data_IF_325882698144
#
_entry.id   IF_325882698144
#
_cell.length_a   1.000
_cell.length_b   1.000
_cell.length_c   1.000
_cell.angle_alpha   90.00
_cell.angle_beta   90.00
_cell.angle_gamma   90.00
#
_symmetry.space_group_name_H-M   'P 1'
#
loop_
_entity.id
_entity.type
_entity.pdbx_description
1 polymer ?
#
# COMPACT_ATOMS: atom_id res chain seq x y z
N UNK A 1 41.81 -31.08 8.58
CA UNK A 1 40.53 -29.83 9.12
C UNK A 1 39.35 -30.68 8.99
N UNK A 2 39.02 -30.72 10.27
CA UNK A 2 37.30 -30.91 10.67
C UNK A 2 36.88 -30.35 9.77
N UNK A 3 35.21 -30.20 9.02
CA UNK A 3 34.46 -29.44 7.85
C UNK A 3 33.82 -28.39 9.15
N UNK A 4 34.12 -26.85 8.31
CA UNK A 4 33.96 -25.72 9.03
C UNK A 4 32.15 -26.23 9.35
N UNK A 5 32.34 -25.63 10.86
CA UNK A 5 30.68 -25.57 10.71
C UNK A 5 29.88 -24.54 9.89
N UNK A 6 28.56 -25.27 9.35
CA UNK A 6 27.64 -24.83 8.53
C UNK A 6 27.25 -23.20 9.34
N UNK A 7 28.08 -22.06 8.71
CA UNK A 7 27.25 -21.28 9.22
C UNK A 7 26.03 -20.46 9.37
N UNK A 8 24.81 -20.05 10.05
CA UNK A 8 23.32 -19.52 8.94
C UNK A 8 23.81 -18.16 8.85
N UNK A 9 23.17 -17.71 8.17
CA UNK A 9 23.58 -16.48 7.18
C UNK A 9 22.05 -15.96 6.53
N UNK A 10 21.80 -14.80 6.06
CA UNK A 10 20.96 -14.54 5.46
C UNK A 10 21.28 -14.15 4.18
N UNK A 11 20.25 -15.00 3.81
CA UNK A 11 20.04 -15.27 2.48
C UNK A 11 19.25 -13.74 1.75
N UNK A 12 20.34 -12.67 1.06
CA UNK A 12 19.87 -11.18 0.82
C UNK A 12 19.33 -10.85 -0.63
N UNK A 13 18.05 -10.53 -1.43
CA UNK A 13 17.66 -10.06 -2.41
C UNK A 13 18.52 -8.56 -2.55
N UNK A 14 19.63 -8.67 -3.45
CA UNK A 14 20.65 -7.67 -3.79
C UNK A 14 19.96 -6.77 -5.08
N UNK A 15 19.92 -5.65 -5.55
CA UNK A 15 19.55 -4.89 -6.81
C UNK A 15 20.83 -4.72 -7.90
N UNK A 16 20.75 -5.91 -8.14
CA UNK A 16 22.28 -6.13 -8.75
C UNK A 16 21.57 -7.22 -10.38
N UNK A 17 22.21 -7.12 -11.07
CA UNK A 17 21.53 -8.17 -12.59
C UNK A 17 22.31 -8.76 -12.50
N UNK A 18 21.85 -10.01 -10.95
CA UNK A 18 22.49 -11.22 -10.95
C UNK A 18 21.25 -12.29 -10.10
N UNK A 19 20.94 -13.42 -11.27
CA UNK A 19 19.62 -13.72 -10.54
C UNK A 19 20.22 -14.90 -9.64
N UNK A 20 20.66 -14.18 -8.10
CA UNK A 20 20.82 -15.34 -7.28
C UNK A 20 20.86 -14.23 -6.32
N UNK A 21 20.51 -14.83 -5.10
CA UNK A 21 20.27 -14.43 -3.10
C UNK A 21 22.09 -14.18 -2.72
N UNK A 22 22.23 -13.28 -2.27
CA UNK A 22 23.60 -12.98 -1.68
C UNK A 22 23.62 -13.26 0.06
N UNK A 23 24.82 -14.09 0.39
CA UNK A 23 24.80 -14.45 1.86
C UNK A 23 25.45 -13.58 2.68
N UNK A 24 24.95 -12.94 3.77
CA UNK A 24 25.27 -12.15 4.97
C UNK A 24 25.53 -12.63 5.91
N UNK A 25 26.10 -12.26 6.80
CA UNK A 25 25.94 -12.58 8.66
C UNK A 25 24.74 -11.44 8.88
N UNK A 26 23.80 -12.17 10.47
CA UNK A 26 23.96 -10.91 10.68
C UNK A 26 24.44 -9.97 11.71
N UNK A 27 23.88 -9.17 12.00
CA UNK A 27 24.83 -7.83 12.59
C UNK A 27 24.95 -8.25 13.41
N UNK A 28 26.56 -7.91 14.76
CA UNK A 28 27.25 -8.68 15.58
C UNK A 28 26.04 -7.79 16.73
N UNK A 29 25.79 -9.41 17.26
CA UNK A 29 24.80 -8.91 18.83
C UNK A 29 23.45 -8.39 18.51
N UNK A 30 22.80 -8.46 17.10
CA UNK A 30 21.61 -7.69 16.50
C UNK A 30 20.53 -9.52 16.93
N UNK A 31 19.42 -9.37 17.00
CA UNK A 31 18.28 -10.13 16.46
C UNK A 31 18.09 -10.89 15.07
N UNK A 32 17.88 -11.77 14.63
CA UNK A 32 18.06 -12.40 13.47
C UNK A 32 16.69 -11.44 12.72
N UNK A 33 17.21 -11.05 11.62
CA UNK A 33 16.07 -10.03 11.11
C UNK A 33 14.86 -11.03 9.71
N UNK A 34 13.93 -10.66 10.19
CA UNK A 34 12.73 -11.04 9.54
C UNK A 34 12.56 -11.69 8.05
N UNK A 35 12.63 -12.43 7.66
CA UNK A 35 12.42 -12.47 5.64
C UNK A 35 11.63 -11.08 5.55
N UNK A 36 11.91 -10.32 4.72
CA UNK A 36 10.81 -9.27 4.06
C UNK A 36 11.88 -7.75 4.79
N UNK A 37 12.66 -7.73 5.53
CA UNK A 37 13.29 -6.76 6.41
C UNK A 37 14.22 -6.51 5.37
N UNK A 38 14.23 -4.63 4.96
CA UNK A 38 15.68 -4.39 4.46
C UNK A 38 16.79 -4.18 5.17
N UNK A 39 17.86 -3.92 4.68
CA UNK A 39 19.17 -4.31 5.34
C UNK A 39 19.77 -3.66 4.74
N UNK A 40 20.86 -2.78 4.90
CA UNK A 40 22.20 -2.09 4.19
C UNK A 40 22.98 -2.87 4.34
N UNK A 41 23.65 -3.05 3.26
CA UNK A 41 25.02 -4.25 3.03
C UNK A 41 26.08 -3.66 1.71
N UNK A 42 26.93 -4.15 2.58
CA UNK A 42 28.54 -3.93 1.46
C UNK A 42 28.69 -4.31 0.12
N UNK A 43 28.43 -4.12 -0.42
CA UNK A 43 28.36 -4.77 -1.79
C UNK A 43 29.55 -4.05 -3.07
N UNK A 44 30.91 -4.91 -3.33
CA UNK A 44 31.91 -4.17 -4.14
C UNK A 44 32.07 -3.18 -2.92
N UNK A 45 32.35 -1.72 -3.78
CA UNK A 45 33.09 -0.72 -2.86
C UNK A 45 31.72 -0.25 -2.80
N UNK A 46 30.81 -0.63 -3.19
CA UNK A 46 29.44 0.30 -2.43
C UNK A 46 28.59 0.19 -1.29
N UNK A 47 27.92 0.79 -0.91
CA UNK A 47 26.15 -0.04 0.07
C UNK A 47 25.19 0.16 -0.61
N UNK A 48 24.38 -0.97 -0.26
CA UNK A 48 23.18 -1.14 -1.37
C UNK A 48 22.31 -1.23 0.31
N UNK A 49 21.00 -1.18 -0.26
CA UNK A 49 19.48 -1.54 0.25
C UNK A 49 19.67 -3.13 -0.17
N UNK A 50 19.55 -3.61 0.99
CA UNK A 50 18.65 -5.35 0.42
C UNK A 50 17.31 -5.92 1.31
N UNK A 51 16.93 -6.52 0.44
CA UNK A 51 16.14 -7.10 1.44
C UNK A 51 16.30 -8.83 1.58
N UNK A 52 15.83 -8.92 3.37
CA UNK A 52 16.32 -10.47 4.09
C UNK A 52 15.31 -11.70 3.28
N UNK A 53 15.51 -12.15 2.46
CA UNK A 53 14.53 -13.58 1.90
C UNK A 53 14.35 -14.65 2.40
N UNK A 54 15.65 -14.82 3.02
CA UNK A 54 15.42 -16.20 4.13
C UNK A 54 16.66 -16.29 5.19
N UNK A 55 16.45 -17.37 5.30
CA UNK A 55 17.88 -17.80 6.86
C UNK A 55 17.95 -19.21 5.93
N UNK A 56 19.15 -19.10 5.87
CA UNK A 56 19.44 -20.58 5.37
C UNK A 56 21.02 -21.05 6.16
N UNK A 57 21.65 -22.01 5.94
CA UNK A 57 22.65 -22.92 5.99
C UNK A 57 23.92 -22.54 5.22
N UNK A 58 24.89 -21.69 5.46
CA UNK A 58 26.25 -21.60 4.27
C UNK A 58 27.18 -22.85 4.38
N UNK A 59 27.44 -23.48 3.25
CA UNK A 59 28.99 -23.90 3.34
C UNK A 59 30.00 -23.35 2.92
N UNK A 60 29.79 -21.82 2.81
CA UNK A 60 31.09 -20.95 2.74
C UNK A 60 31.50 -20.23 4.43
N UNK A 61 32.84 -20.82 4.34
CA UNK A 61 33.09 -20.19 5.51
C UNK A 61 32.71 -18.98 6.44
N UNK A 62 32.50 -18.59 7.22
CA UNK A 62 32.30 -17.31 7.82
C UNK A 62 32.57 -16.56 7.91
N UNK A 63 34.42 -16.32 7.81
CA UNK A 63 35.40 -15.40 7.61
C UNK A 63 35.31 -14.94 6.49
N UNK A 64 35.02 -15.18 5.18
CA UNK A 64 34.93 -14.99 4.26
C UNK A 64 33.31 -14.48 3.61
N UNK A 65 32.28 -14.73 4.31
CA UNK A 65 30.74 -13.24 4.23
C UNK A 65 30.94 -12.39 5.54
N UNK A 66 30.77 -11.37 4.29
CA UNK A 66 30.63 -9.73 5.08
C UNK A 66 29.29 -9.95 5.82
N UNK A 67 29.26 -9.32 7.40
CA UNK A 67 27.86 -9.10 7.89
C UNK A 67 26.64 -7.96 7.41
N UNK A 68 25.61 -7.66 7.56
CA UNK A 68 25.40 -6.29 7.23
C UNK A 68 24.96 -5.64 7.93
N UNK A 69 25.67 -4.05 7.30
CA UNK A 69 25.71 -3.18 8.61
C UNK A 69 24.52 -2.48 9.20
N UNK A 70 23.40 -2.37 9.11
CA UNK A 70 22.29 -2.20 9.75
C UNK A 70 21.34 -3.07 9.20
N UNK A 71 20.54 -3.41 9.81
CA UNK A 71 18.91 -3.76 9.85
C UNK A 71 18.06 -2.22 9.71
N UNK A 72 17.49 -2.01 8.64
CA UNK A 72 16.76 -0.40 8.78
C UNK A 72 15.07 -0.55 9.18
N UNK A 73 14.86 -1.96 9.17
CA UNK A 73 13.18 -2.31 9.72
C UNK A 73 13.07 -3.01 11.02
N UNK A 74 12.06 -2.41 11.45
CA UNK A 74 11.86 -3.37 13.13
C UNK A 74 11.06 -4.08 12.41
N UNK A 75 10.19 -4.58 11.55
CA UNK A 75 9.09 -5.38 11.03
C UNK A 75 9.45 -5.30 9.72
N UNK A 76 9.36 -6.59 9.01
CA UNK A 76 9.56 -6.96 7.71
C UNK A 76 8.21 -5.78 6.73
N UNK A 77 8.65 -5.46 5.93
CA UNK A 77 8.04 -4.39 5.00
C UNK A 77 7.28 -5.15 3.87
N UNK A 78 8.40 -5.92 3.44
CA UNK A 78 6.98 -7.24 2.48
C UNK A 78 6.61 -8.41 3.08
N UNK A 79 5.24 -8.67 2.88
CA UNK A 79 4.55 -9.47 4.09
C UNK A 79 5.00 -11.13 2.71
N UNK A 80 4.30 -12.01 3.43
CA UNK A 80 4.72 -13.14 2.85
C UNK A 80 4.01 -13.41 1.15
N UNK A 81 2.96 -12.81 0.87
CA UNK A 81 2.42 -12.71 -0.25
C UNK A 81 2.73 -11.55 -1.40
N UNK A 82 3.86 -11.19 -1.00
CA UNK A 82 4.32 -10.03 -1.64
C UNK A 82 6.06 -10.59 -1.96
N UNK A 83 6.50 -11.67 -1.16
CA UNK A 83 7.50 -12.22 -1.27
C UNK A 83 7.30 -13.38 -2.30
N UNK A 84 6.49 -14.18 -2.09
CA UNK A 84 6.04 -15.56 -3.32
C UNK A 84 5.57 -14.63 -4.42
N UNK A 85 5.06 -13.79 -4.59
CA UNK A 85 4.72 -12.82 -6.19
C UNK A 85 5.99 -12.78 -6.36
N UNK A 86 6.41 -12.16 -5.74
CA UNK A 86 8.38 -11.81 -6.08
C UNK A 86 9.27 -12.43 -6.82
N UNK A 87 8.93 -13.82 -5.77
CA UNK A 87 9.54 -15.41 -6.48
C UNK A 87 9.36 -16.09 -7.37
N UNK A 88 7.20 -15.71 -7.77
CA UNK A 88 6.98 -16.05 -8.78
C UNK A 88 7.15 -15.46 -10.44
N UNK A 89 7.21 -14.06 -9.56
CA UNK A 89 7.64 -12.87 -10.98
C UNK A 89 9.23 -13.34 -11.50
N UNK A 90 10.15 -13.13 -10.43
CA UNK A 90 11.48 -13.24 -10.91
C UNK A 90 11.60 -14.42 -11.53
N UNK A 91 10.84 -16.44 -11.27
CA UNK A 91 11.24 -17.30 -11.45
C UNK A 91 10.71 -17.00 -12.65
N UNK A 92 9.14 -16.87 -13.25
CA UNK A 92 8.30 -17.48 -14.64
C UNK A 92 8.63 -16.07 -15.55
N UNK A 93 9.17 -14.65 -15.43
CA UNK A 93 9.79 -13.85 -16.43
C UNK A 93 11.72 -14.00 -16.24
N UNK A 94 12.27 -14.81 -15.84
CA UNK A 94 13.34 -15.06 -15.61
C UNK A 94 14.59 -13.92 -15.41
N UNK A 95 13.93 -13.20 -14.42
CA UNK A 95 14.44 -11.45 -13.84
C UNK A 95 15.28 -11.52 -12.47
N UNK A 96 16.49 -10.71 -12.50
CA UNK A 96 17.05 -11.50 -11.08
C UNK A 96 15.90 -10.32 -10.00
N UNK A 97 16.14 -11.22 -9.25
CA UNK A 97 14.79 -11.38 -7.66
C UNK A 97 15.34 -9.92 -6.99
N UNK A 98 16.61 -9.69 -6.71
CA UNK A 98 16.90 -7.94 -6.63
C UNK A 98 16.28 -6.94 -7.31
N UNK A 99 16.10 -6.56 -8.60
CA UNK A 99 15.82 -6.28 -9.31
C UNK A 99 13.97 -6.26 -9.63
N UNK A 100 13.60 -7.28 -9.37
CA UNK A 100 11.66 -7.85 -9.01
C UNK A 100 11.64 -6.79 -7.63
N UNK A 101 12.31 -7.39 -6.42
CA UNK A 101 11.87 -6.76 -5.04
C UNK A 101 12.35 -4.57 -5.28
N UNK A 102 13.23 -4.72 -6.06
CA UNK A 102 13.45 -3.04 -6.27
C UNK A 102 12.52 -2.81 -7.43
N UNK A 103 11.77 -3.21 -8.25
CA UNK A 103 10.14 -2.97 -9.14
C UNK A 103 9.13 -2.62 -7.95
N UNK A 104 9.05 -3.70 -6.98
CA UNK A 104 8.26 -3.45 -5.81
C UNK A 104 7.96 -2.33 -4.81
N UNK A 105 9.13 -2.24 -4.46
CA UNK A 105 9.40 -1.14 -3.22
C UNK A 105 9.36 0.23 -4.09
N UNK A 106 8.80 1.19 -3.63
CA UNK A 106 8.68 2.92 -3.60
C UNK A 106 9.78 2.98 -3.50
N UNK A 107 10.04 4.67 -4.15
CA UNK A 107 11.97 5.22 -4.27
C UNK A 107 12.36 5.50 -2.89
N UNK A 108 11.55 6.16 -2.09
CA UNK A 108 11.95 6.22 -0.57
C UNK A 108 12.37 5.17 -0.09
N UNK A 109 11.92 3.53 -0.31
CA UNK A 109 12.21 2.50 0.65
C UNK A 109 13.14 2.06 0.20
N UNK A 110 13.30 2.19 -1.65
CA UNK A 110 15.03 1.48 -1.99
C UNK A 110 15.92 2.26 -1.45
N UNK A 111 16.03 3.63 -1.65
CA UNK A 111 16.99 4.65 -0.52
C UNK A 111 16.95 4.65 0.79
N UNK A 112 16.55 3.22 1.00
CA UNK A 112 16.70 3.36 3.17
C UNK A 112 16.09 3.99 3.79
N UNK A 113 14.70 5.27 3.23
CA UNK A 113 14.58 5.74 3.99
C UNK A 113 13.15 5.12 5.10
N UNK A 114 12.86 5.84 6.07
CA UNK A 114 11.93 5.51 7.33
C UNK A 114 10.53 4.41 6.50
N UNK A 115 10.02 3.58 6.80
CA UNK A 115 8.59 2.84 6.36
C UNK A 115 7.29 3.56 7.17
N UNK A 116 7.45 5.21 7.76
CA UNK A 116 6.59 5.41 8.20
C UNK A 116 5.62 6.93 7.71
N UNK A 117 4.11 6.81 7.96
CA UNK A 117 3.66 7.73 8.04
C UNK A 117 3.55 9.32 8.31
N UNK A 118 3.45 10.11 7.92
CA UNK A 118 3.51 11.60 8.75
C UNK A 118 2.09 11.10 9.25
N UNK A 119 1.86 11.21 11.03
CA UNK A 119 0.64 11.95 11.54
C UNK A 119 0.52 13.33 11.10
N UNK A 120 -0.95 13.51 11.84
CA UNK A 120 -1.58 14.64 11.97
C UNK A 120 -0.74 15.66 12.72
N UNK A 121 -0.56 17.10 12.53
CA UNK A 121 -0.20 18.15 13.31
C UNK A 121 -1.35 18.46 14.09
N UNK A 122 -1.17 18.81 15.29
CA UNK A 122 -2.44 18.70 16.38
C UNK A 122 -1.61 19.71 17.18
N UNK A 123 -2.39 21.08 17.29
CA UNK A 123 -2.07 22.11 18.95
C UNK A 123 -2.73 21.19 19.68
N UNK A 124 -2.10 20.97 20.56
CA UNK A 124 -2.87 20.02 21.93
C UNK A 124 -2.70 21.45 23.16
N UNK A 125 -4.01 21.52 23.74
CA UNK A 125 -3.55 22.20 24.91
C UNK A 125 -2.99 21.17 26.19
N UNK A 126 -2.11 21.94 26.82
CA UNK A 126 -1.25 21.24 28.12
C UNK A 126 -1.62 21.60 29.56
N UNK A 127 -2.02 20.39 30.35
CA UNK A 127 -2.79 20.65 32.19
C UNK A 127 -2.42 22.19 32.33
N UNK A 128 -1.23 22.56 32.30
CA UNK A 128 -1.01 23.94 32.30
C UNK A 128 -1.80 25.36 31.72
N UNK A 129 -1.61 25.20 30.30
CA UNK A 129 -2.25 25.53 29.50
C UNK A 129 -4.25 25.55 29.57
N UNK A 130 -4.80 24.53 30.30
CA UNK A 130 -6.34 24.14 30.31
C UNK A 130 -6.34 25.17 31.84
N UNK A 131 -5.67 25.37 32.80
CA UNK A 131 -6.17 26.51 34.13
C UNK A 131 -5.54 27.51 33.64
N UNK A 132 -4.77 27.78 32.83
CA UNK A 132 -4.70 28.91 32.54
C UNK A 132 -5.66 30.29 31.97
N UNK A 133 -5.52 31.50 32.68
CA UNK A 133 -6.58 32.83 32.67
C UNK A 133 -6.23 33.15 31.80
N UNK A 134 -7.49 33.40 30.19
CA UNK A 134 -7.03 34.22 29.44
C UNK A 134 -6.55 35.53 29.44
N UNK A 135 -7.50 36.14 30.80
CA UNK A 135 -7.27 37.46 31.23
C UNK A 135 -6.10 37.79 31.29
N UNK A 136 -4.77 36.81 31.50
CA UNK A 136 -3.59 37.29 31.54
C UNK A 136 -3.66 37.58 29.69
N UNK A 137 -3.73 37.47 29.40
CA UNK A 137 -3.78 37.90 27.64
C UNK A 137 -3.99 38.86 26.85
N UNK A 138 -4.25 40.47 27.94
CA UNK A 138 -5.12 41.37 27.72
C UNK A 138 -4.73 42.30 26.60
N UNK A 139 -3.29 42.06 26.19
CA UNK A 139 -2.88 42.85 25.29
C UNK A 139 -2.34 41.72 23.82
N UNK A 140 -2.94 40.63 23.49
CA UNK A 140 -2.47 39.26 22.44
C UNK A 140 -3.90 38.88 22.32
N UNK A 141 -4.77 39.71 21.48
CA UNK A 141 -6.03 39.09 20.75
C UNK A 141 -6.11 38.20 20.60
N UNK A 142 -5.06 37.33 19.04
CA UNK A 142 -5.10 36.17 18.75
C UNK A 142 -4.60 35.09 20.08
N UNK A 143 -3.59 35.43 20.78
CA UNK A 143 -3.34 34.67 22.05
C UNK A 143 -4.28 34.23 22.51
N UNK A 144 -5.25 34.92 22.82
CA UNK A 144 -6.76 34.52 23.59
C UNK A 144 -7.66 33.87 23.27
N UNK A 145 -8.02 34.38 21.90
CA UNK A 145 -8.70 33.35 20.98
C UNK A 145 -8.07 31.96 20.47
N UNK A 146 -6.79 31.72 20.42
CA UNK A 146 -6.37 30.23 20.11
C UNK A 146 -6.26 28.99 21.72
N UNK A 147 -6.15 30.14 22.77
CA UNK A 147 -6.26 29.43 24.37
C UNK A 147 -7.57 29.10 24.15
N UNK A 148 -8.47 30.39 24.06
CA UNK A 148 -10.12 29.71 24.68
C UNK A 148 -10.45 28.55 23.44
N UNK A 149 -10.16 28.47 22.68
CA UNK A 149 -10.66 27.49 21.07
C UNK A 149 -9.47 26.24 21.53
N UNK A 150 -8.92 26.23 21.98
CA UNK A 150 -7.83 24.78 22.43
C UNK A 150 -8.39 24.38 23.94
N UNK A 151 -8.90 25.50 24.52
CA UNK A 151 -9.49 25.16 26.13
C UNK A 151 -10.90 24.41 26.11
N UNK A 152 -11.46 24.65 24.81
CA UNK A 152 -12.73 23.96 24.06
C UNK A 152 -12.57 22.78 23.55
N UNK A 153 -11.28 22.27 22.94
CA UNK A 153 -11.07 21.27 22.47
C UNK A 153 -9.64 20.66 22.90
N UNK A 154 -9.84 19.75 24.10
CA UNK A 154 -8.71 19.42 25.00
C UNK A 154 -7.90 18.14 23.89
N UNK A 155 -8.69 17.89 23.27
CA UNK A 155 -7.94 16.45 22.19
C UNK A 155 -7.09 17.35 21.30
N UNK A 156 -7.14 18.91 20.79
CA UNK A 156 -6.04 19.34 20.21
C UNK A 156 -6.98 19.46 19.01
N UNK A 157 -6.58 20.52 17.98
CA UNK A 157 -7.05 20.38 17.02
C UNK A 157 -5.76 20.94 15.68
N UNK A 158 -6.20 20.28 14.62
CA UNK A 158 -5.55 20.01 13.43
C UNK A 158 -5.01 21.26 13.13
N UNK A 159 -3.43 21.98 12.19
CA UNK A 159 -2.50 23.17 12.46
C UNK A 159 -3.48 23.48 10.76
N UNK A 160 -3.85 23.04 10.39
CA UNK A 160 -4.91 23.46 9.21
C UNK A 160 -6.28 24.22 9.31
N UNK A 161 -7.34 23.39 10.40
CA UNK A 161 -8.38 23.99 11.06
C UNK A 161 -7.96 25.20 11.52
N UNK A 162 -7.00 24.80 12.32
CA UNK A 162 -6.70 26.38 13.13
C UNK A 162 -6.58 27.72 12.20
N UNK A 163 -5.21 27.31 10.90
CA UNK A 163 -5.70 28.05 9.80
C UNK A 163 -6.69 28.79 9.36
N UNK A 164 -7.60 28.13 9.16
CA UNK A 164 -9.12 28.20 8.75
C UNK A 164 -9.83 29.16 9.87
N UNK A 165 -9.22 28.48 11.12
CA UNK A 165 -10.07 29.93 12.00
C UNK A 165 -9.45 30.87 12.30
N UNK A 166 -8.40 31.28 11.15
CA UNK A 166 -7.98 32.50 11.65
C UNK A 166 -6.82 32.25 12.57
N UNK A 167 -6.63 31.90 12.83
CA UNK A 167 -5.96 31.02 14.28
C UNK A 167 -4.42 30.56 13.53
N UNK A 168 -3.08 32.09 13.79
CA UNK A 168 -1.99 31.90 12.77
C UNK A 168 -1.07 31.55 13.79
N UNK A 169 -0.13 30.50 13.46
CA UNK A 169 1.02 30.34 13.76
C UNK A 169 1.84 31.09 15.00
N UNK A 170 2.29 32.30 14.77
CA UNK A 170 3.17 33.13 15.54
C UNK A 170 2.03 33.31 17.33
N UNK A 171 1.17 32.78 17.28
CA UNK A 171 0.14 33.21 18.37
C UNK A 171 0.47 31.78 19.07
N UNK A 172 -0.07 30.61 18.47
CA UNK A 172 0.38 29.13 18.88
C UNK A 172 1.77 29.22 19.27
N UNK A 173 2.82 29.55 19.10
CA UNK A 173 4.40 29.24 19.49
C UNK A 173 4.45 30.34 20.39
N UNK A 174 3.97 31.57 20.39
CA UNK A 174 3.82 32.40 21.86
C UNK A 174 2.89 31.65 23.57
N UNK A 175 2.49 30.93 22.63
CA UNK A 175 1.27 30.10 23.98
C UNK A 175 2.60 28.95 24.20
N UNK A 176 3.34 28.69 23.17
CA UNK A 176 4.18 27.29 23.69
C UNK A 176 5.24 27.78 24.31
N UNK A 177 5.67 28.84 24.15
CA UNK A 177 6.58 29.47 25.08
C UNK A 177 6.28 29.72 26.27
N UNK A 178 4.81 29.32 26.59
CA UNK A 178 4.55 29.72 27.90
C UNK A 178 3.78 28.68 28.59
N UNK A 179 4.49 27.51 27.97
CA UNK A 179 4.22 25.93 28.32
C UNK A 179 2.34 25.69 28.13
N UNK A 180 1.90 25.88 27.45
CA UNK A 180 0.25 25.94 27.71
C UNK A 180 -0.17 25.27 26.58
N UNK A 181 0.77 25.13 25.35
CA UNK A 181 0.00 24.75 24.40
C UNK A 181 1.36 23.80 23.88
N UNK A 182 1.17 22.58 22.87
CA UNK A 182 1.88 21.58 22.75
C UNK A 182 1.80 21.35 20.81
N UNK A 183 3.10 21.14 20.00
CA UNK A 183 2.49 20.54 18.83
C UNK A 183 2.72 19.42 19.06
N UNK A 184 1.82 18.50 18.52
CA UNK A 184 2.21 16.99 18.79
C UNK A 184 1.83 16.28 17.37
N UNK A 185 2.63 15.43 16.75
CA UNK A 185 2.06 14.55 16.17
C UNK A 185 1.25 13.40 16.11
N UNK A 186 0.40 13.57 15.89
CA UNK A 186 -1.40 12.87 16.15
C UNK A 186 -1.64 11.71 15.05
N UNK A 187 -1.81 10.32 14.93
CA UNK A 187 -2.28 9.47 13.97
C UNK A 187 -3.43 10.07 13.47
N UNK A 188 -3.26 9.92 11.56
CA UNK A 188 -4.36 10.17 11.43
C UNK A 188 -5.85 9.37 11.72
N UNK A 189 -6.69 9.81 12.58
CA UNK A 189 -7.47 9.05 12.62
C UNK A 189 -8.98 9.25 11.29
N UNK A 190 -8.86 7.64 10.85
CA UNK A 190 -10.11 7.65 10.19
C UNK A 190 -11.46 8.24 10.33
N UNK A 191 -12.15 9.36 10.03
CA UNK A 191 -13.41 9.05 9.98
C UNK A 191 -14.09 8.21 10.28
N UNK A 192 -15.06 7.87 11.01
CA UNK A 192 -16.44 6.86 11.21
C UNK A 192 -17.18 7.36 10.33
N UNK A 193 -17.75 6.89 8.94
CA UNK A 193 -18.62 7.31 8.42
C UNK A 193 -19.98 6.28 8.70
N UNK A 194 -21.20 6.79 9.44
CA UNK A 194 -22.59 6.07 9.63
C UNK A 194 -22.90 5.11 8.54
N UNK A 195 -22.48 5.19 6.99
CA UNK A 195 -22.98 4.21 6.02
C UNK A 195 -21.65 4.42 5.30
N UNK A 196 -21.95 2.90 4.74
CA UNK A 196 -20.77 2.82 3.99
C UNK A 196 -20.88 3.29 2.71
N UNK A 197 -22.14 3.22 2.44
CA UNK A 197 -22.40 3.87 0.92
C UNK A 197 -23.18 5.24 1.16
N UNK A 198 -22.30 5.99 0.23
CA UNK A 198 -22.52 7.61 0.16
C UNK A 198 -23.55 7.97 -0.89
N UNK A 199 -24.10 6.56 -1.89
CA UNK A 199 -24.95 6.60 -3.28
C UNK A 199 -25.39 5.42 -3.27
N UNK A 200 -26.99 5.46 -3.53
CA UNK A 200 -27.87 4.34 -3.49
C UNK A 200 -27.75 3.78 -4.66
N UNK A 201 -27.09 2.17 -4.79
CA UNK A 201 -26.80 1.60 -5.60
C UNK A 201 -28.02 1.76 -6.98
N UNK A 202 -28.21 1.99 -8.27
CA UNK A 202 -28.85 1.78 -9.39
C UNK A 202 -29.52 -0.27 -9.89
N UNK A 203 -30.79 -0.21 -9.73
CA UNK A 203 -31.08 -1.56 -10.18
C UNK A 203 -30.14 -1.78 -11.33
N UNK A 204 -29.73 -3.16 -10.78
CA UNK A 204 -28.84 -3.94 -11.77
C UNK A 204 -30.22 -4.40 -12.05
N UNK A 205 -29.84 -4.92 -14.04
CA UNK A 205 -30.30 -5.65 -15.31
C UNK A 205 -30.30 -7.02 -14.87
N UNK A 206 -31.08 -7.62 -15.21
CA UNK A 206 -30.72 -9.63 -15.27
C UNK A 206 -29.51 -9.46 -15.31
N UNK A 207 -28.82 -9.92 -15.60
CA UNK A 207 -27.38 -9.96 -16.09
C UNK A 207 -26.38 -9.32 -15.42
N UNK A 208 -26.64 -8.15 -15.06
CA UNK A 208 -25.98 -8.03 -14.04
C UNK A 208 -26.14 -8.31 -12.51
N UNK A 209 -27.16 -8.57 -12.47
CA UNK A 209 -27.31 -9.33 -10.68
C UNK A 209 -27.10 -10.78 -10.85
N UNK A 210 -27.07 -11.73 -11.61
CA UNK A 210 -26.24 -12.76 -12.00
C UNK A 210 -24.84 -12.63 -11.78
N UNK A 211 -24.36 -12.06 -12.55
CA UNK A 211 -22.82 -11.66 -12.28
C UNK A 211 -22.36 -11.43 -11.26
N UNK A 212 -23.20 -10.45 -10.14
CA UNK A 212 -23.03 -9.40 -8.51
C UNK A 212 -23.09 -10.90 -7.81
N UNK A 213 -24.02 -11.41 -8.41
CA UNK A 213 -24.38 -12.91 -7.20
C UNK A 213 -22.92 -14.10 -7.86
N UNK A 214 -22.66 -14.11 -8.86
CA UNK A 214 -21.67 -15.45 -8.99
C UNK A 214 -20.38 -14.53 -8.29
N UNK A 215 -19.88 -13.36 -8.11
CA UNK A 215 -18.66 -13.13 -7.74
C UNK A 215 -18.90 -13.20 -6.29
N UNK A 216 -20.25 -12.72 -5.85
CA UNK A 216 -19.78 -12.48 -4.03
C UNK A 216 -20.30 -13.72 -3.60
N UNK A 217 -21.06 -14.73 -4.60
CA UNK A 217 -20.93 -16.10 -4.12
C UNK A 217 -19.77 -17.05 -3.92
N UNK A 218 -19.02 -16.60 -4.68
CA UNK A 218 -17.51 -16.28 -4.75
C UNK A 218 -16.58 -17.63 -3.48
N UNK A 219 -15.96 -18.20 -2.89
CA UNK A 219 -15.27 -18.56 -2.34
C UNK A 219 -13.60 -18.36 -2.38
N UNK A 220 -12.77 -18.04 -1.94
CA UNK A 220 -11.17 -18.44 -2.24
C UNK A 220 -11.16 -17.91 -3.87
N UNK A 221 -9.80 -18.38 -4.11
CA UNK A 221 -10.13 -18.07 -5.50
C UNK A 221 -10.77 -18.73 -6.54
N UNK A 222 -11.28 -17.71 -7.40
CA UNK A 222 -11.94 -17.54 -8.11
C UNK A 222 -11.65 -16.80 -9.53
N UNK A 223 -10.91 -17.19 -10.63
CA UNK A 223 -11.06 -16.46 -11.80
C UNK A 223 -12.26 -16.01 -12.62
N UNK A 224 -12.88 -14.98 -12.43
CA UNK A 224 -13.97 -14.67 -13.43
C UNK A 224 -13.62 -13.68 -14.87
N UNK A 225 -14.02 -13.78 -15.86
CA UNK A 225 -14.36 -12.75 -16.67
C UNK A 225 -15.58 -12.20 -16.94
N UNK A 226 -16.01 -10.76 -17.13
CA UNK A 226 -16.82 -10.07 -17.06
C UNK A 226 -16.78 -9.60 -18.58
N UNK A 227 -17.26 -10.20 -19.40
CA UNK A 227 -17.55 -9.94 -20.89
C UNK A 227 -18.68 -8.97 -21.35
N UNK A 228 -18.37 -7.80 -21.38
CA UNK A 228 -19.42 -7.10 -21.77
C UNK A 228 -18.88 -5.72 -22.79
N UNK A 229 -19.98 -5.33 -23.38
CA UNK A 229 -19.40 -3.97 -24.36
C UNK A 229 -19.29 -2.68 -23.33
N UNK A 230 -18.62 -1.76 -23.85
CA UNK A 230 -18.66 -0.57 -23.10
C UNK A 230 -19.83 -0.12 -22.98
N UNK A 231 -20.47 0.27 -22.16
CA UNK A 231 -22.08 0.95 -21.19
C UNK A 231 -22.60 -0.45 -21.14
N UNK A 232 -22.29 -1.59 -21.17
CA UNK A 232 -23.26 -2.20 -20.49
C UNK A 232 -22.86 -2.53 -19.16
N UNK A 233 -22.42 -1.56 -18.40
CA UNK A 233 -22.10 -1.38 -17.04
C UNK A 233 -21.38 -2.48 -16.19
N UNK A 234 -20.50 -2.92 -16.39
CA UNK A 234 -19.32 -3.78 -16.19
C UNK A 234 -18.82 -2.46 -15.14
N UNK A 235 -18.57 -1.35 -14.79
CA UNK A 235 -18.01 -0.65 -13.31
C UNK A 235 -19.03 -0.97 -12.60
N UNK A 236 -20.52 -1.19 -12.55
CA UNK A 236 -21.50 -1.01 -11.86
C UNK A 236 -21.61 -2.23 -11.21
N UNK A 237 -21.14 -3.27 -11.82
CA UNK A 237 -21.08 -5.03 -10.96
C UNK A 237 -19.98 -4.61 -10.45
N UNK A 238 -19.02 -4.20 -10.49
CA UNK A 238 -17.63 -3.91 -9.64
C UNK A 238 -17.90 -3.40 -8.50
N UNK A 239 -18.74 -2.25 -8.61
CA UNK A 239 -19.00 -1.41 -7.35
C UNK A 239 -20.03 -2.18 -6.41
N UNK A 240 -20.83 -3.07 -7.04
CA UNK A 240 -21.87 -3.45 -6.02
C UNK A 240 -21.34 -4.89 -5.70
N UNK A 241 -20.52 -5.08 -6.11
CA UNK A 241 -19.49 -6.85 -5.92
C UNK A 241 -18.30 -6.24 -5.19
N UNK A 242 -18.13 -5.14 -4.93
CA UNK A 242 -17.16 -4.60 -3.74
C UNK A 242 -17.93 -4.14 -2.25
N UNK A 243 -18.80 -3.95 -2.40
CA UNK A 243 -19.80 -3.05 -1.56
C UNK A 243 -19.81 -4.09 0.02
N UNK A 244 -20.44 -5.64 -0.14
CA UNK A 244 -20.44 -6.61 0.62
C UNK A 244 -18.81 -7.03 1.12
N UNK A 245 -17.89 -6.34 0.67
CA UNK A 245 -16.49 -6.88 1.01
C UNK A 245 -15.94 -5.64 1.52
N UNK A 246 -16.20 -4.31 1.67
CA UNK A 246 -15.75 -3.45 2.13
C UNK A 246 -16.80 -3.10 3.24
N UNK A 247 -17.77 -4.19 4.01
CA UNK A 247 -18.40 -3.84 4.83
C UNK A 247 -18.10 -4.93 6.14
N UNK A 248 -17.39 -5.61 5.00
CA UNK A 248 -16.67 -7.03 6.10
C UNK A 248 -14.97 -6.82 6.21
N UNK A 249 -14.67 -5.54 5.88
CA UNK A 249 -13.60 -5.14 6.44
C UNK A 249 -12.40 -5.10 5.59
N UNK A 250 -13.18 -6.21 3.89
CA UNK A 250 -11.62 -6.00 3.45
C UNK A 250 -11.31 -4.66 2.36
N UNK A 251 -9.93 -5.29 1.98
CA UNK A 251 -9.46 -3.89 0.81
C UNK A 251 -9.09 -4.99 -0.27
N UNK A 252 -9.68 -3.40 -1.70
CA UNK A 252 -9.99 -4.12 -2.89
C UNK A 252 -9.37 -3.25 -3.76
N UNK A 253 -8.44 -4.32 -4.36
CA UNK A 253 -7.43 -3.28 -5.32
C UNK A 253 -7.75 -3.78 -6.91
N UNK A 254 -7.92 -2.25 -7.50
CA UNK A 254 -8.67 -2.53 -9.07
C UNK A 254 -7.24 -1.78 -9.64
N UNK A 255 -6.78 -2.63 -11.10
CA UNK A 255 -5.98 -2.12 -11.89
C UNK A 255 -6.96 -1.70 -13.01
N UNK A 256 -6.69 -0.81 -13.31
CA UNK A 256 -7.37 -0.03 -14.56
C UNK A 256 -5.97 0.05 -15.51
N UNK A 257 -6.23 0.42 -16.99
CA UNK A 257 -5.03 0.93 -17.72
C UNK A 257 -4.22 2.46 -17.30
N UNK A 258 -3.20 2.87 -18.22
CA UNK A 258 -2.50 3.95 -17.60
C UNK A 258 -3.38 5.40 -17.97
N UNK A 259 -4.23 5.37 -19.11
CA UNK A 259 -4.98 6.02 -19.75
C UNK A 259 -6.08 6.29 -19.18
N UNK A 260 -7.02 4.94 -18.03
CA UNK A 260 -8.10 5.26 -17.61
C UNK A 260 -8.22 5.21 -16.32
N UNK A 261 -7.40 5.12 -15.80
CA UNK A 261 -7.29 6.21 -14.16
C UNK A 261 -7.09 7.69 -13.98
N UNK A 262 -8.58 7.94 -14.93
CA UNK A 262 -8.70 9.82 -14.87
C UNK A 262 -9.61 10.04 -13.42
N UNK A 263 -9.27 10.99 -12.77
CA UNK A 263 -10.25 12.04 -12.20
C UNK A 263 -11.94 11.40 -11.91
N UNK A 264 -11.83 11.54 -13.11
CA UNK A 264 -13.58 10.85 -12.73
C UNK A 264 -13.74 9.23 -12.89
N UNK A 265 -13.11 8.69 -13.25
CA UNK A 265 -12.73 7.25 -12.62
C UNK A 265 -12.67 7.19 -11.36
N UNK A 266 -11.74 7.89 -10.23
CA UNK A 266 -11.51 7.51 -9.21
C UNK A 266 -12.74 8.44 -8.16
N UNK A 267 -13.27 9.88 -9.06
CA UNK A 267 -14.27 10.48 -8.30
C UNK A 267 -15.59 9.39 -8.02
N UNK A 268 -16.04 8.55 -9.35
CA UNK A 268 -16.65 7.90 -9.39
C UNK A 268 -16.60 6.17 -8.14
N UNK A 269 -15.66 6.09 -7.45
CA UNK A 269 -15.30 5.26 -6.41
C UNK A 269 -15.43 6.14 -5.06
N UNK A 270 -14.87 7.14 -4.91
CA UNK A 270 -15.04 8.31 -4.19
C UNK A 270 -16.32 8.88 -3.62
N UNK A 271 -17.60 8.77 -4.87
CA UNK A 271 -18.54 8.90 -4.25
C UNK A 271 -19.68 7.96 -4.35
N UNK A 272 -19.20 7.00 -4.62
CA UNK A 272 -20.07 5.43 -4.00
C UNK A 272 -19.78 5.07 -2.94
N UNK A 273 -18.40 5.17 -2.11
CA UNK A 273 -18.23 4.35 -0.93
C UNK A 273 -17.80 5.60 -0.30
N UNK A 274 -18.14 6.05 1.07
CA UNK A 274 -17.45 6.51 2.65
C UNK A 274 -16.35 5.79 2.86
N UNK A 275 -14.91 5.43 2.09
CA UNK A 275 -14.03 4.98 3.35
C UNK A 275 -13.21 5.58 1.83
N UNK A 276 -11.38 5.24 2.89
CA UNK A 276 -10.89 6.00 2.18
C UNK A 276 -10.14 5.18 1.14
N UNK A 277 -10.23 6.03 -0.50
CA UNK A 277 -9.76 5.81 -1.75
C UNK A 277 -8.39 6.40 -1.80
N UNK A 278 -7.76 5.36 -2.20
CA UNK A 278 -6.22 5.72 -2.63
C UNK A 278 -5.75 5.59 -4.10
N UNK A 279 -5.19 6.29 -5.36
CA UNK A 279 -4.95 6.54 -6.36
C UNK A 279 -3.05 6.32 -7.04
N UNK A 280 -2.60 4.93 -7.44
CA UNK A 280 -1.52 5.11 -7.40
C UNK A 280 -1.33 4.84 -8.67
N UNK A 281 -0.63 6.26 -9.11
CA UNK A 281 0.48 6.39 -10.42
C UNK A 281 1.35 7.01 -10.76
N UNK A 282 1.71 7.13 -12.15
CA UNK A 282 3.07 7.42 -12.55
C UNK A 282 3.02 9.34 -12.50
N UNK A 283 1.96 9.79 -12.45
CA UNK A 283 1.86 11.21 -11.71
C UNK A 283 1.93 11.29 -10.56
N UNK A 284 2.25 10.85 -9.64
CA UNK A 284 2.30 10.71 -7.91
C UNK A 284 4.27 10.91 -7.90
N UNK A 285 4.32 11.81 -7.04
CA UNK A 285 5.57 11.92 -6.28
C UNK A 285 5.47 10.72 -5.20
N UNK A 286 6.81 10.26 -5.22
CA UNK A 286 7.78 9.42 -4.11
C UNK A 286 7.19 9.60 -3.40
N UNK A 287 6.82 10.20 -2.11
CA UNK A 287 6.38 10.57 -1.42
C UNK A 287 4.79 10.12 -0.95
N UNK A 288 4.06 10.87 -2.03
CA UNK A 288 2.40 10.68 -2.43
C UNK A 288 2.15 8.68 -2.78
N UNK A 289 3.50 8.97 -3.49
CA UNK A 289 3.34 7.02 -3.59
C UNK A 289 3.69 6.39 -2.31
N UNK A 290 4.68 6.62 -1.70
CA UNK A 290 5.35 5.63 -0.47
C UNK A 290 3.91 6.45 0.77
N UNK A 291 3.12 7.02 0.76
CA UNK A 291 2.31 7.25 1.51
C UNK A 291 0.92 6.40 1.69
N UNK A 292 0.42 6.62 0.22
CA UNK A 292 -0.15 5.76 -0.49
C UNK A 292 0.08 4.33 -0.04
N UNK A 293 1.16 3.20 -0.77
CA UNK A 293 1.46 2.21 -0.09
C UNK A 293 1.41 2.02 1.33
N UNK A 294 2.40 2.56 2.53
CA UNK A 294 1.91 2.53 3.59
C UNK A 294 0.55 2.51 4.14
N UNK A 295 -0.24 3.43 3.41
CA UNK A 295 -1.91 3.06 3.59
C UNK A 295 -2.42 2.01 3.60
N UNK A 296 -1.94 1.40 2.19
CA UNK A 296 -2.54 0.29 1.78
C UNK A 296 -2.09 -0.81 2.81
N UNK A 297 -0.94 -1.22 3.23
CA UNK A 297 -0.04 -2.01 4.18
C UNK A 297 -0.72 -1.96 5.21
N UNK A 298 -0.76 -0.94 5.98
CA UNK A 298 -1.63 -0.64 7.05
C UNK A 298 -3.53 -0.82 7.08
N UNK A 299 -3.84 -1.27 6.20
CA UNK A 299 -5.19 -1.52 6.07
C UNK A 299 -5.91 -0.14 5.79
N UNK A 300 -5.48 0.62 5.97
CA UNK A 300 -6.11 2.10 6.23
C UNK A 300 -6.92 2.60 5.29
N UNK A 301 -6.24 2.14 3.84
CA UNK A 301 -7.03 2.34 2.41
C UNK A 301 -7.82 0.92 2.09
N UNK A 302 -8.72 1.36 1.67
CA UNK A 302 -9.71 0.12 1.46
C UNK A 302 -10.10 -0.21 0.34
N UNK A 303 -10.03 1.44 -0.86
CA UNK A 303 -10.09 0.92 -2.13
C UNK A 303 -8.31 1.52 -2.14
N UNK A 304 -8.21 0.39 -3.38
CA UNK A 304 -6.74 0.86 -3.77
C UNK A 304 -6.71 1.03 -5.78
N UNK A 305 -7.28 2.38 -6.29
CA UNK A 305 -6.78 2.23 -7.42
C UNK A 305 -5.42 2.61 -8.27
N UNK A 306 -4.99 1.78 -9.46
CA UNK A 306 -3.83 2.43 -9.97
C UNK A 306 -3.86 1.84 -11.05
N UNK A 307 -2.40 1.68 -11.87
CA UNK A 307 -2.23 1.44 -13.18
C UNK A 307 -1.21 -0.10 -12.81
N UNK A 308 -0.69 -0.16 -14.14
CA UNK A 308 -0.08 -1.81 -13.57
C UNK A 308 0.94 -1.96 -12.67
N UNK A 309 1.50 -0.83 -11.89
CA UNK A 309 2.59 -1.04 -11.13
C UNK A 309 1.85 -1.12 -9.88
N UNK A 310 0.13 -0.66 -9.66
CA UNK A 310 -0.29 -0.99 -8.74
C UNK A 310 -0.55 -2.58 -7.84
N UNK A 311 0.13 -3.34 -8.91
CA UNK A 311 -0.42 -5.15 -8.67
C UNK A 311 0.94 -5.22 -7.78
N UNK A 312 1.69 -4.63 -7.30
CA UNK A 312 2.65 -5.30 -5.86
C UNK A 312 2.45 -4.26 -4.70
N UNK A 313 1.13 -3.80 -4.47
CA UNK A 313 1.20 -2.82 -3.46
C UNK A 313 0.52 -4.09 -2.23
N UNK A 314 1.23 -3.60 -0.73
CA UNK A 314 0.66 -4.41 -0.34
C UNK A 314 -0.45 -4.43 0.24
N UNK A 315 -1.38 -5.12 0.91
CA UNK A 315 -2.80 -5.34 1.10
C UNK A 315 -2.96 -5.89 2.40
N UNK A 316 -3.18 -5.31 3.77
CA UNK A 316 -3.15 -5.94 4.76
C UNK A 316 -4.71 -6.71 5.38
N UNK A 317 -5.77 -6.77 4.41
CA UNK A 317 -6.82 -7.60 4.38
C UNK A 317 -7.57 -7.93 3.15
N UNK A 318 -6.65 -7.94 2.43
CA UNK A 318 -7.34 -8.39 0.19
C UNK A 318 -8.39 -8.93 0.30
N UNK A 319 -9.47 -8.83 -0.54
CA UNK A 319 -10.64 -8.91 -0.34
C UNK A 319 -10.93 -9.42 -1.99
N UNK A 320 -10.38 -8.60 -2.93
CA UNK A 320 -10.95 -8.71 -4.44
C UNK A 320 -9.70 -7.76 -5.04
N UNK A 321 -9.24 -8.61 -6.32
CA UNK A 321 -9.13 -8.19 -7.36
C UNK A 321 -9.49 -7.61 -8.42
N UNK A 322 -9.32 -6.51 -9.28
CA UNK A 322 -10.37 -6.06 -10.04
C UNK A 322 -9.62 -5.88 -11.25
N UNK A 323 -9.28 -6.36 -12.09
CA UNK A 323 -8.32 -5.48 -13.63
C UNK A 323 -9.58 -5.05 -14.28
N UNK A 324 -9.84 -4.06 -14.81
CA UNK A 324 -10.61 -3.21 -15.64
C UNK A 324 -9.85 -3.17 -16.84
N UNK A 325 -10.38 -3.17 -18.17
CA UNK A 325 -9.75 -3.21 -19.94
C UNK A 325 -8.72 -4.58 -19.81
N UNK A 326 -9.02 -5.77 -19.29
CA UNK A 326 -8.35 -6.85 -18.65
C UNK A 326 -7.13 -7.00 -20.60
N UNK A 327 -8.06 -6.89 -21.32
CA UNK A 327 -7.31 -7.20 -23.18
C UNK A 327 -6.23 -5.92 -23.24
N UNK A 328 -6.04 -4.65 -22.36
CA UNK A 328 -5.23 -3.49 -23.24
C UNK A 328 -3.65 -3.84 -22.50
N UNK A 329 -3.35 -3.59 -23.71
CA UNK A 329 -1.66 -4.01 -23.48
C UNK A 329 -0.46 -3.05 -22.77
N UNK A 330 -0.94 -1.90 -22.01
CA UNK A 330 -0.50 -1.35 -21.28
C UNK A 330 -0.12 -1.43 -19.38
N UNK A 331 -1.33 -3.01 -19.72
CA UNK A 331 -1.02 -3.78 -18.66
C UNK A 331 0.17 -4.59 -18.57
N UNK A 332 1.10 -4.75 -19.69
CA UNK A 332 2.21 -5.14 -19.40
C UNK A 332 3.61 -4.23 -19.58
N UNK A 333 4.62 -4.59 -19.02
CA UNK A 333 6.04 -3.97 -19.10
C UNK A 333 7.19 -4.33 -20.55
N UNK A 334 7.18 -3.07 -20.53
CA UNK A 334 8.02 -3.49 -22.06
C UNK A 334 9.38 -3.48 -21.51
N UNK A 335 10.01 -2.34 -20.95
CA UNK A 335 11.09 -1.97 -19.62
C UNK A 335 11.71 -2.84 -18.55
N UNK A 336 12.72 -2.98 -18.40
CA UNK A 336 13.26 -3.97 -17.12
C UNK A 336 12.48 -5.46 -17.16
N UNK A 337 11.79 -5.61 -15.99
CA UNK A 337 11.43 -6.50 -15.41
C UNK A 337 9.43 -6.58 -16.83
N UNK A 338 9.68 -7.40 -17.71
CA UNK A 338 8.67 -7.12 -18.31
C UNK A 338 7.51 -8.33 -17.82
N UNK A 339 6.97 -7.79 -16.90
CA UNK A 339 5.83 -8.68 -16.52
C UNK A 339 3.96 -8.15 -17.13
N UNK A 340 3.53 -8.94 -16.58
CA UNK A 340 1.89 -8.77 -17.26
C UNK A 340 1.22 -8.64 -15.98
N UNK A 341 0.65 -7.25 -15.43
CA UNK A 341 0.21 -7.12 -14.21
C UNK A 341 -1.45 -8.22 -14.11
N UNK A 342 -1.91 -8.16 -15.12
CA UNK A 342 -3.04 -9.02 -15.93
C UNK A 342 -3.32 -10.63 -14.94
N UNK A 343 -1.88 -10.91 -15.31
CA UNK A 343 -1.09 -12.92 -15.27
C UNK A 343 -0.91 -12.53 -13.77
N UNK A 344 0.32 -11.69 -13.09
CA UNK A 344 0.09 -11.31 -11.84
C UNK A 344 -1.07 -11.13 -11.32
N UNK A 345 -2.30 -10.51 -11.63
CA UNK A 345 -3.57 -10.36 -10.80
C UNK A 345 -4.20 -11.88 -10.67
N UNK A 346 -4.30 -12.43 -11.89
CA UNK A 346 -4.99 -14.07 -11.54
C UNK A 346 -3.42 -14.78 -10.57
N UNK A 347 -2.44 -14.56 -10.38
CA UNK A 347 -1.57 -15.45 -9.52
C UNK A 347 -1.99 -14.79 -8.14
N UNK A 348 -1.51 -13.28 -8.13
CA UNK A 348 -1.81 -13.15 -7.03
C UNK A 348 -2.93 -12.95 -5.91
N UNK A 349 -4.19 -13.42 -6.68
CA UNK A 349 -5.65 -13.95 -6.55
C UNK A 349 -5.77 -15.10 -6.20
N UNK A 350 -4.40 -15.83 -6.53
CA UNK A 350 -4.48 -17.38 -6.16
C UNK A 350 -3.20 -17.12 -4.70
N UNK A 351 -2.31 -16.92 -4.88
CA UNK A 351 -2.16 -17.07 -3.40
C UNK A 351 -2.58 -16.36 -2.53
N UNK A 352 -3.81 -15.17 -2.60
CA UNK A 352 -4.01 -15.04 -1.39
C UNK A 352 -5.63 -15.09 -1.27
N UNK A 353 -5.93 -16.39 -1.68
CA UNK A 353 -7.33 -16.97 -2.19
C UNK A 353 -8.42 -16.17 -1.99
N UNK A 354 -8.03 -15.44 -3.14
CA UNK A 354 -9.44 -14.77 -3.31
C UNK A 354 -9.91 -14.42 -4.21
N UNK A 355 -11.57 -13.77 -5.22
CA UNK A 355 -11.46 -13.69 -6.49
C UNK A 355 -11.05 -12.72 -7.42
N UNK A 356 -10.74 -12.87 -8.48
CA UNK A 356 -10.28 -12.24 -9.31
C UNK A 356 -11.61 -11.79 -10.22
N UNK A 357 -11.76 -10.95 -10.69
CA UNK A 357 -12.57 -10.02 -12.28
C UNK A 357 -11.71 -9.42 -13.22
N UNK A 358 -11.75 -10.32 -14.02
CA UNK A 358 -11.37 -9.45 -15.40
C UNK A 358 -12.26 -8.91 -16.23
N UNK A 359 -12.29 -7.91 -16.58
CA UNK A 359 -13.89 -6.63 -16.90
C UNK A 359 -12.96 -6.86 -18.45
N UNK A 360 -13.53 -6.52 -19.41
CA UNK A 360 -13.20 -6.73 -21.07
C UNK A 360 -14.37 -6.55 -21.81
N UNK A 361 -14.25 -5.53 -22.70
CA UNK A 361 -15.29 -5.43 -24.11
C UNK A 361 -15.01 -6.16 -24.90
N UNK A 362 -13.39 -6.23 -24.99
CA UNK A 362 -12.83 -6.82 -26.35
C UNK A 362 -12.33 -7.92 -25.70
N UNK A 363 -12.40 -9.53 -24.89
CA UNK A 363 -11.49 -10.28 -24.21
C UNK A 363 -10.68 -10.79 -24.65
N UNK A 364 -8.83 -10.93 -24.13
CA UNK A 364 -7.93 -11.14 -24.83
C UNK A 364 -8.48 -12.98 -25.19
N UNK A 365 -7.95 -13.30 -26.57
CA UNK A 365 -8.28 -14.33 -27.32
C UNK A 365 -8.02 -16.10 -25.93
N UNK A 366 -6.88 -15.78 -25.08
CA UNK A 366 -6.29 -16.94 -24.41
C UNK A 366 -7.89 -16.52 -23.35
N UNK A 367 -7.61 -15.54 -22.57
CA UNK A 367 -8.72 -15.50 -21.30
C UNK A 367 -10.28 -16.33 -21.79
N UNK A 368 -10.19 -15.99 -23.39
CA UNK A 368 -11.61 -16.66 -23.87
C UNK A 368 -11.62 -17.92 -23.91
N UNK A 369 -10.49 -18.61 -24.27
CA UNK A 369 -10.06 -19.61 -24.34
C UNK A 369 -10.39 -20.29 -22.56
N UNK A 370 -9.32 -19.48 -21.56
CA UNK A 370 -9.63 -20.36 -20.26
C UNK A 370 -11.58 -20.14 -19.64
N UNK A 371 -12.39 -19.11 -20.69
CA UNK A 371 -13.22 -19.20 -19.58
C UNK A 371 -14.24 -20.12 -20.61
N UNK A 372 -13.70 -20.62 -21.74
CA UNK A 372 -14.55 -21.95 -22.59
C UNK A 372 -14.44 -23.11 -22.01
N UNK A 373 -12.99 -23.09 -21.44
CA UNK A 373 -12.50 -24.41 -20.76
C UNK A 373 -13.51 -24.66 -19.52
N UNK A 374 -13.75 -23.70 -19.01
CA UNK A 374 -14.62 -23.39 -17.49
C UNK A 374 -13.28 -23.43 -16.63
N UNK A 375 -11.80 -23.02 -16.64
CA UNK A 375 -11.18 -22.97 -16.16
C UNK A 375 -11.25 -20.75 -14.94
N UNK A 376 -12.05 -20.13 -15.86
CA UNK A 376 -12.86 -19.08 -15.18
C UNK A 376 -14.03 -19.04 -15.91
N UNK A 377 -14.60 -18.50 -14.53
CA UNK A 377 -15.91 -18.41 -14.46
C UNK A 377 -16.73 -17.52 -15.68
#
# INVERSE_FOLDING_TARGET
MPPARPSLVLKVAVPAPLRQLFDYLPAKGANLPEPGSRCEIPFGNRTLIGVVWRHEHSDVEASRIKPIRRLIDEHPILDEDLLALCEHAAAYYHHPIGDVVATVLPVLLRQGNEATLPGRLEWQITPQGRFAEISALNRAPRQQEALALLQQHPHGLPVDMLAGLDIQRPALLALEKKGWVTLREVAEATPQARSLLAEVPPVAGTEQQAAIKAIQGASGFTPFLLDGITGSGKTEVYLQVMAPLLEAGKQILVLVPEIGLTPQTVRRFEKRFNVPVISLHSGLTDRERLHGWLRARRGEARIILGTRSAIFTPLANPGLIIVDEAHDGSLKQQDGLRYSARDLAVWRARLLNIPVVLGSATPALETLQLARDGRYR
#
